data_IF_095815352832
#
_entry.id   IF_095815352832
#
_cell.length_a   1.000
_cell.length_b   1.000
_cell.length_c   1.000
_cell.angle_alpha   90.00
_cell.angle_beta   90.00
_cell.angle_gamma   90.00
#
_symmetry.space_group_name_H-M   'P 1'
#
loop_
_entity.id
_entity.type
_entity.pdbx_description
1 polymer ?
#
# COMPACT_ATOMS: atom_id res chain seq x y z
N UNK A 1 11.16 17.01 17.15
CA UNK A 1 11.36 17.78 15.61
C UNK A 1 10.70 17.30 14.23
N UNK A 2 10.11 17.86 13.49
CA UNK A 2 9.21 16.90 12.27
C UNK A 2 10.47 16.82 11.31
N UNK A 3 10.77 15.55 10.76
CA UNK A 3 11.17 15.76 10.06
C UNK A 3 10.01 15.34 8.53
N UNK A 4 10.58 15.93 7.79
CA UNK A 4 9.75 15.63 6.60
C UNK A 4 10.26 14.70 5.12
N UNK A 5 9.73 13.48 4.97
CA UNK A 5 10.24 12.82 3.80
C UNK A 5 9.35 13.58 2.35
N UNK A 6 10.23 14.06 1.81
CA UNK A 6 9.75 14.50 0.21
C UNK A 6 10.55 13.63 -0.64
N UNK A 7 9.22 13.58 -1.75
CA UNK A 7 9.12 12.60 -2.62
C UNK A 7 8.75 13.00 -3.96
N UNK A 8 9.68 12.87 -4.52
CA UNK A 8 10.10 13.85 -5.98
C UNK A 8 10.37 12.50 -7.21
N UNK A 9 9.51 11.85 -8.08
CA UNK A 9 10.27 11.07 -8.93
C UNK A 9 10.40 9.68 -8.49
N UNK A 10 11.55 9.28 -8.67
CA UNK A 10 12.63 8.27 -7.64
C UNK A 10 13.30 9.02 -6.38
N UNK A 11 13.39 10.10 -6.12
CA UNK A 11 13.80 10.66 -5.42
C UNK A 11 13.12 11.35 -4.14
N UNK A 12 13.94 10.44 -2.70
CA UNK A 12 13.20 10.82 -1.23
C UNK A 12 13.96 11.69 -0.56
N UNK A 13 13.87 13.18 -0.66
CA UNK A 13 15.02 14.28 -0.24
C UNK A 13 14.72 14.52 1.22
N UNK A 14 15.41 14.28 2.28
CA UNK A 14 15.35 15.21 3.75
C UNK A 14 16.23 15.56 4.29
N UNK A 15 15.81 16.74 4.73
CA UNK A 15 16.51 17.67 5.55
C UNK A 15 16.66 17.04 6.99
N UNK A 16 18.15 16.75 7.55
CA UNK A 16 18.40 16.32 9.04
C UNK A 16 19.28 17.39 10.10
N UNK A 17 18.46 18.13 10.14
CA UNK A 17 19.31 19.16 11.17
C UNK A 17 19.93 18.76 13.00
N UNK A 18 18.76 17.67 13.32
CA UNK A 18 18.82 17.43 14.59
C UNK A 18 19.29 15.66 14.62
N UNK A 19 19.68 14.99 16.36
CA UNK A 19 19.86 14.14 16.60
C UNK A 19 18.22 13.24 16.55
N UNK A 20 17.72 13.93 16.58
CA UNK A 20 15.68 12.96 16.46
C UNK A 20 15.58 12.75 14.79
N UNK A 21 16.33 13.92 14.16
CA UNK A 21 15.50 13.44 12.48
C UNK A 21 16.60 12.17 12.31
N UNK A 22 17.56 12.12 12.97
CA UNK A 22 18.78 11.25 12.27
C UNK A 22 18.33 9.68 12.90
N UNK A 23 17.78 9.75 13.94
CA UNK A 23 16.70 8.65 14.76
C UNK A 23 15.94 7.85 14.20
N UNK A 24 14.89 9.33 13.92
CA UNK A 24 13.22 8.62 12.80
C UNK A 24 13.82 7.98 11.40
N UNK A 25 14.90 8.71 10.68
CA UNK A 25 14.86 8.16 9.63
C UNK A 25 15.91 6.91 9.78
N UNK A 26 16.59 6.12 10.28
CA UNK A 26 16.88 5.79 10.84
C UNK A 26 16.01 3.94 11.24
N UNK A 27 15.32 4.48 11.78
CA UNK A 27 13.97 3.64 12.28
C UNK A 27 13.33 3.13 11.50
N UNK A 28 13.06 4.45 10.24
CA UNK A 28 12.12 4.03 9.44
C UNK A 28 12.90 3.21 8.05
N UNK A 29 14.56 3.11 8.28
CA UNK A 29 15.27 2.67 6.87
C UNK A 29 15.11 0.87 7.47
N UNK A 30 15.24 0.98 9.03
CA UNK A 30 15.20 -0.59 9.68
C UNK A 30 14.08 -1.32 9.66
N UNK A 31 12.89 -0.72 8.94
CA UNK A 31 11.04 -0.96 8.86
C UNK A 31 10.82 -0.88 7.40
N UNK A 32 11.41 -0.58 6.12
CA UNK A 32 11.27 0.19 5.23
C UNK A 32 12.11 0.11 3.82
N UNK A 33 13.52 0.06 4.81
CA UNK A 33 14.78 0.51 3.60
C UNK A 33 14.57 1.28 2.57
N UNK A 34 15.00 1.48 1.86
CA UNK A 34 14.96 2.53 0.63
C UNK A 34 16.26 3.51 1.27
N UNK A 35 16.62 3.97 -0.37
CA UNK A 35 17.97 5.78 0.19
C UNK A 35 16.96 6.83 -0.25
N UNK A 36 18.16 7.92 0.89
CA UNK A 36 17.58 9.04 0.72
C UNK A 36 18.49 9.97 0.43
N UNK A 37 17.93 10.96 -0.09
CA UNK A 37 19.04 12.41 -0.84
C UNK A 37 18.43 12.95 0.38
N UNK A 38 19.97 13.47 1.14
CA UNK A 38 19.88 14.00 1.73
C UNK A 38 20.42 15.61 1.05
N UNK A 39 19.43 16.61 1.53
CA UNK A 39 19.55 18.12 1.14
C UNK A 39 19.60 19.25 1.96
N UNK A 40 20.54 20.28 1.64
CA UNK A 40 21.10 21.28 2.91
C UNK A 40 19.54 22.15 3.16
N UNK A 41 18.70 22.08 2.40
CA UNK A 41 17.35 22.64 2.65
C UNK A 41 16.08 22.42 1.99
N UNK A 42 14.93 22.40 2.41
CA UNK A 42 13.96 22.24 1.35
C UNK A 42 13.22 23.43 0.41
N UNK A 43 13.81 24.68 1.14
CA UNK A 43 14.03 25.11 -0.67
C UNK A 43 14.77 24.15 -1.37
N UNK A 44 15.46 23.83 -2.02
CA UNK A 44 15.90 23.13 -2.86
C UNK A 44 14.90 22.00 -3.84
N UNK A 45 13.76 21.69 -3.02
CA UNK A 45 12.46 20.75 -3.57
C UNK A 45 11.39 21.18 -3.44
N UNK A 46 10.66 22.42 -2.48
CA UNK A 46 9.60 22.78 -2.50
C UNK A 46 8.81 23.45 -3.70
N UNK A 47 9.62 23.86 -4.60
CA UNK A 47 9.37 24.44 -5.73
C UNK A 47 8.57 23.57 -6.76
N UNK A 48 9.51 21.74 -6.70
CA UNK A 48 8.47 20.58 -7.51
C UNK A 48 7.62 20.21 -6.67
N UNK A 49 6.97 19.75 -7.73
CA UNK A 49 5.04 18.91 -7.31
C UNK A 49 5.66 17.22 -6.23
N UNK A 50 5.68 17.37 -5.09
CA UNK A 50 5.58 16.52 -4.11
C UNK A 50 4.53 15.12 -5.03
N UNK A 51 4.95 13.87 -4.92
CA UNK A 51 3.88 12.92 -4.95
C UNK A 51 3.54 12.17 -3.55
N UNK A 52 4.29 12.48 -2.91
CA UNK A 52 4.16 12.12 -1.61
C UNK A 52 4.50 13.11 -0.39
N UNK A 53 4.50 12.95 1.10
CA UNK A 53 4.65 13.92 1.74
C UNK A 53 4.79 12.67 3.09
N UNK A 54 5.56 12.49 3.73
CA UNK A 54 5.64 11.56 4.81
C UNK A 54 6.46 12.50 5.84
N UNK A 55 5.51 12.73 7.16
CA UNK A 55 5.95 13.79 7.86
C UNK A 55 6.44 13.00 9.46
N UNK A 56 7.31 12.84 9.33
CA UNK A 56 7.91 12.09 10.49
C UNK A 56 8.56 12.54 12.25
N UNK A 57 7.07 11.81 13.17
CA UNK A 57 7.23 12.47 14.33
C UNK A 57 6.99 11.35 15.54
N UNK A 58 7.71 11.83 16.64
CA UNK A 58 7.34 10.62 17.80
C UNK A 58 5.91 11.52 18.64
N UNK A 59 5.44 12.19 18.32
CA UNK A 59 4.29 12.85 18.77
C UNK A 59 3.43 13.15 17.61
N UNK A 60 2.77 11.67 17.11
CA UNK A 60 1.80 11.64 15.75
C UNK A 60 0.53 12.54 15.79
N UNK A 61 0.25 12.47 17.11
CA UNK A 61 -1.24 12.89 17.71
C UNK A 61 -1.16 14.81 17.19
N UNK A 62 -0.58 14.93 17.81
CA UNK A 62 -0.27 16.62 17.24
C UNK A 62 -0.32 16.77 16.07
N UNK A 63 0.88 16.09 14.86
CA UNK A 63 0.87 16.60 13.97
C UNK A 63 -0.44 16.24 12.93
N UNK A 64 -0.49 14.96 13.34
CA UNK A 64 -2.42 14.55 12.47
C UNK A 64 -3.24 15.60 12.87
N UNK A 65 -3.09 16.10 14.45
CA UNK A 65 -4.23 17.19 14.11
C UNK A 65 -3.79 18.38 14.09
N UNK A 66 -2.95 18.86 13.97
CA UNK A 66 -2.44 20.14 13.09
C UNK A 66 -2.77 20.11 11.74
N UNK A 67 -2.25 19.03 10.79
CA UNK A 67 -2.63 18.49 9.49
C UNK A 67 -3.99 19.14 9.30
N UNK A 68 -4.85 18.05 9.53
CA UNK A 68 -6.19 17.81 10.27
C UNK A 68 -6.89 19.95 10.12
N UNK A 69 -6.69 20.61 10.97
CA UNK A 69 -6.55 21.43 10.85
C UNK A 69 -5.94 22.67 10.21
N UNK A 70 -4.95 22.57 9.00
CA UNK A 70 -4.44 23.29 8.24
C UNK A 70 -5.33 22.87 7.13
N UNK A 71 -5.78 21.33 6.70
CA UNK A 71 -5.82 21.07 5.31
C UNK A 71 -6.97 20.33 5.67
N UNK A 72 -8.07 20.54 4.39
CA UNK A 72 -9.26 20.66 4.10
C UNK A 72 -9.11 18.80 3.45
N UNK A 73 -9.90 17.85 3.78
CA UNK A 73 -9.82 16.65 3.10
C UNK A 73 -9.58 16.79 1.25
N UNK A 74 -9.78 18.00 0.66
CA UNK A 74 -10.14 18.26 -0.67
C UNK A 74 -8.85 18.80 -0.92
N UNK A 75 -7.80 19.20 -0.09
CA UNK A 75 -6.57 19.71 -0.20
C UNK A 75 -5.50 18.43 -0.02
N UNK A 76 -5.99 17.76 1.06
CA UNK A 76 -4.68 16.86 1.47
C UNK A 76 -5.33 15.61 2.06
N UNK A 77 -5.25 14.46 1.72
CA UNK A 77 -5.49 13.14 2.66
C UNK A 77 -4.38 13.26 3.48
N UNK A 78 -4.83 13.08 4.92
CA UNK A 78 -3.86 12.84 5.77
C UNK A 78 -4.11 11.27 6.56
N UNK A 79 -3.09 10.26 6.44
CA UNK A 79 -2.99 9.34 6.82
C UNK A 79 -2.04 9.18 8.31
N UNK A 80 -2.49 8.49 9.15
CA UNK A 80 -1.67 8.12 9.93
C UNK A 80 -0.86 6.69 9.60
N UNK A 81 0.85 6.84 9.35
CA UNK A 81 1.20 5.65 9.46
C UNK A 81 1.49 4.86 10.50
N UNK A 82 1.41 3.70 9.89
CA UNK A 82 2.18 2.12 10.71
C UNK A 82 3.22 1.56 10.23
N UNK A 83 4.36 1.58 11.32
CA UNK A 83 3.95 2.01 12.87
C UNK A 83 3.75 3.61 12.93
N UNK A 84 3.70 4.03 14.00
CA UNK A 84 2.91 5.61 14.53
C UNK A 84 4.02 6.10 15.05
N UNK A 85 4.90 6.48 13.72
CA UNK A 85 5.77 7.71 13.97
C UNK A 85 6.04 8.57 12.72
N UNK A 86 4.95 8.68 11.54
CA UNK A 86 4.70 9.58 10.42
C UNK A 86 3.78 9.43 10.67
N UNK A 87 2.96 10.66 9.46
CA UNK A 87 1.69 11.22 8.51
C UNK A 87 1.95 11.15 7.09
N UNK A 88 1.37 10.35 6.21
CA UNK A 88 1.31 10.37 5.44
C UNK A 88 0.78 11.69 4.90
N UNK A 89 1.14 12.25 3.67
CA UNK A 89 0.35 13.58 3.34
C UNK A 89 0.17 13.17 1.75
N UNK A 90 -1.08 13.48 1.28
CA UNK A 90 -0.99 12.92 0.13
C UNK A 90 -2.35 13.29 -1.02
N UNK A 91 -1.89 13.83 -1.97
CA UNK A 91 -3.27 14.44 -2.97
C UNK A 91 -4.53 13.29 -3.19
N UNK A 92 -5.78 14.30 -2.63
CA UNK A 92 -6.86 13.32 -2.34
C UNK A 92 -7.21 12.42 -3.82
N UNK A 93 -6.76 12.84 -4.57
CA UNK A 93 -6.71 12.00 -5.71
C UNK A 93 -6.19 10.40 -5.88
N UNK A 94 -4.93 10.35 -4.78
CA UNK A 94 -4.15 9.21 -5.03
C UNK A 94 -4.53 8.42 -3.45
N UNK A 95 -5.29 7.34 -4.07
CA UNK A 95 -5.50 6.60 -2.62
C UNK A 95 -5.00 4.84 -3.29
N UNK A 96 -4.98 3.91 -2.59
CA UNK A 96 -4.74 2.86 -2.91
C UNK A 96 -5.55 2.22 -3.75
N UNK A 97 -7.33 2.61 -3.54
CA UNK A 97 -8.72 1.84 -4.61
C UNK A 97 -8.19 2.79 -5.57
N UNK A 98 -8.05 3.91 -5.91
CA UNK A 98 -8.12 4.61 -7.31
C UNK A 98 -6.84 3.42 -8.36
N UNK A 99 -6.06 3.65 -7.47
CA UNK A 99 -4.43 2.96 -8.22
C UNK A 99 -5.07 1.44 -9.06
N UNK A 100 -5.97 0.37 -7.62
CA UNK A 100 -6.07 -0.68 -7.74
C UNK A 100 -7.37 -0.51 -9.37
N UNK A 101 -8.18 0.06 -9.21
CA UNK A 101 -9.54 0.03 -9.77
C UNK A 101 -8.63 0.56 -11.39
N UNK A 102 -8.12 1.44 -11.31
CA UNK A 102 -7.28 1.45 -13.09
C UNK A 102 -6.46 -0.05 -13.35
N UNK A 103 -6.00 -0.45 -12.63
CA UNK A 103 -5.23 -1.59 -12.58
C UNK A 103 -6.37 -2.76 -13.06
N UNK A 104 -7.38 -2.97 -12.65
CA UNK A 104 -8.22 -3.51 -12.84
C UNK A 104 -9.23 -3.52 -14.14
N UNK A 105 -9.01 -2.25 -14.67
CA UNK A 105 -9.72 -1.62 -15.86
C UNK A 105 -8.41 -2.27 -16.78
N UNK A 106 -7.33 -1.82 -16.90
CA UNK A 106 -5.84 -1.99 -17.41
C UNK A 106 -6.25 -3.54 -17.79
N UNK A 107 -6.35 -4.70 -16.47
CA UNK A 107 -6.20 -5.88 -16.80
C UNK A 107 -7.92 -6.55 -17.37
N UNK A 108 -8.72 -5.86 -17.81
CA UNK A 108 -10.16 -6.66 -18.32
C UNK A 108 -10.60 -7.36 -16.78
N UNK A 109 -10.00 -7.10 -15.27
CA UNK A 109 -10.57 -7.99 -14.59
C UNK A 109 -11.15 -7.33 -13.46
N UNK A 110 -12.67 -7.93 -12.61
CA UNK A 110 -13.15 -7.26 -12.04
C UNK A 110 -12.52 -7.32 -10.85
N UNK A 111 -12.73 -5.57 -9.31
CA UNK A 111 -11.86 -6.09 -7.93
C UNK A 111 -12.34 -7.17 -7.29
N UNK A 112 -13.58 -7.55 -7.67
CA UNK A 112 -14.14 -9.01 -6.99
C UNK A 112 -13.09 -10.13 -7.20
N UNK A 113 -12.70 -10.18 -7.95
CA UNK A 113 -11.97 -11.16 -8.37
C UNK A 113 -10.42 -11.25 -7.82
N UNK A 114 -10.06 -10.60 -6.85
CA UNK A 114 -9.38 -10.37 -5.81
C UNK A 114 -8.85 -10.61 -4.59
N UNK A 115 -8.18 -10.97 -3.55
CA UNK A 115 -8.24 -11.21 -2.18
C UNK A 115 -7.48 -10.11 -2.20
N UNK A 116 -7.22 -9.24 -0.93
CA UNK A 116 -6.77 -8.44 -0.78
C UNK A 116 -6.45 -8.50 0.80
N UNK A 117 -5.41 -8.11 1.46
CA UNK A 117 -4.78 -8.14 2.73
C UNK A 117 -4.26 -6.36 3.37
N UNK A 118 -4.56 -6.01 4.79
CA UNK A 118 -3.88 -5.13 4.88
C UNK A 118 -4.19 -4.99 6.32
N UNK A 119 -3.62 -3.49 6.88
CA UNK A 119 -3.16 -3.65 8.86
C UNK A 119 -3.32 -1.84 8.76
N UNK A 120 -3.41 -0.79 7.85
CA UNK A 120 -2.87 0.58 7.80
C UNK A 120 -4.45 1.04 7.60
N UNK A 121 -4.77 2.37 8.07
CA UNK A 121 -6.42 3.11 7.64
C UNK A 121 -6.15 3.52 6.38
N UNK A 122 -5.21 3.54 5.55
CA UNK A 122 -5.16 3.88 3.83
C UNK A 122 -5.58 1.72 3.11
N UNK A 123 -5.57 1.24 3.65
CA UNK A 123 -6.10 -0.28 3.75
C UNK A 123 -7.61 -0.55 3.28
N UNK A 124 -8.45 0.30 4.31
CA UNK A 124 -9.47 0.24 4.46
C UNK A 124 -10.76 0.01 3.35
N UNK A 125 -10.80 1.10 2.09
CA UNK A 125 -11.41 1.01 1.14
C UNK A 125 -10.75 0.09 0.38
N UNK A 126 -9.71 -0.04 0.24
CA UNK A 126 -8.97 -1.40 -1.12
C UNK A 126 -9.69 -2.10 -0.24
N UNK A 127 -9.25 -2.96 1.30
CA UNK A 127 -10.30 -4.47 1.89
C UNK A 127 -11.90 -3.99 1.48
N UNK A 128 -12.26 -3.28 1.15
CA UNK A 128 -13.63 -3.13 1.10
C UNK A 128 -14.28 -3.22 -0.64
N UNK A 129 -13.26 -3.10 -1.45
CA UNK A 129 -13.10 -3.25 -2.80
C UNK A 129 -13.18 -4.51 -3.49
N UNK A 130 -12.57 -5.37 -2.55
CA UNK A 130 -12.08 -7.30 -3.14
C UNK A 130 -13.33 -7.68 -3.22
N UNK A 131 -13.42 -8.80 -3.51
CA UNK A 131 -14.29 -9.54 -3.50
C UNK A 131 -13.79 -10.88 -2.23
N UNK A 132 -12.53 -10.83 -1.48
CA UNK A 132 -12.36 -11.13 0.01
C UNK A 132 -11.29 -9.77 0.37
N UNK A 133 -11.38 -9.27 1.23
CA UNK A 133 -10.87 -8.49 1.58
C UNK A 133 -10.39 -8.57 3.29
N UNK A 134 -9.28 -8.86 3.74
CA UNK A 134 -8.95 -9.04 5.24
C UNK A 134 -7.86 -8.22 6.10
N UNK A 135 -8.63 -7.72 7.19
CA UNK A 135 -7.85 -7.03 8.06
C UNK A 135 -6.67 -8.13 8.55
N UNK A 136 -5.54 -7.79 8.96
CA UNK A 136 -4.73 -8.74 9.73
C UNK A 136 -4.55 -8.27 11.16
N UNK A 137 -4.51 -9.54 11.89
CA UNK A 137 -5.19 -9.61 12.85
C UNK A 137 -4.15 -8.85 14.20
N UNK A 138 -3.20 -8.29 13.71
CA UNK A 138 -2.27 -7.00 13.89
C UNK A 138 -2.16 -5.93 13.80
N UNK A 139 -3.44 -5.66 12.81
CA UNK A 139 -4.17 -4.68 12.55
C UNK A 139 -4.44 -3.65 13.62
N UNK A 140 -4.88 -2.28 13.21
CA UNK A 140 -5.61 -1.42 14.58
C UNK A 140 -7.03 -1.99 14.39
N UNK A 141 -7.52 -1.26 15.72
CA UNK A 141 -8.73 -1.75 16.04
C UNK A 141 -9.47 -1.57 15.36
N UNK A 142 -9.65 -0.03 14.33
CA UNK A 142 -10.33 0.70 13.40
C UNK A 142 -10.23 -0.45 12.50
N UNK A 143 -9.11 -0.53 11.89
CA UNK A 143 -9.24 -1.36 9.96
C UNK A 143 -9.83 -2.88 10.43
N UNK A 144 -9.60 -3.23 11.77
CA UNK A 144 -10.25 -5.03 11.71
C UNK A 144 -11.99 -4.63 11.84
N UNK A 145 -12.48 -3.49 12.83
CA UNK A 145 -14.14 -2.81 12.89
C UNK A 145 -14.41 -2.68 11.36
N UNK A 146 -13.65 -2.18 10.09
CA UNK A 146 -14.19 -1.83 8.96
C UNK A 146 -13.77 -2.42 7.86
N UNK A 147 -13.13 -3.80 8.52
CA UNK A 147 -12.38 -4.60 7.09
C UNK A 147 -13.92 -6.03 7.20
N UNK A 148 -14.15 -6.49 5.82
CA UNK A 148 -14.64 -7.55 6.00
C UNK A 148 -14.80 -8.60 6.45
N UNK A 149 -13.32 -9.52 6.81
CA UNK A 149 -12.96 -10.07 7.60
C UNK A 149 -11.28 -9.77 8.17
N UNK A 150 -11.33 -10.55 9.72
CA UNK A 150 -9.69 -10.36 9.97
C UNK A 150 -9.50 -11.97 9.74
N UNK A 151 -7.71 -11.67 9.69
CA UNK A 151 -6.77 -13.14 9.39
C UNK A 151 -7.18 -13.73 10.92
N UNK A 152 -6.48 -14.69 11.07
CA UNK A 152 -6.04 -15.39 12.14
C UNK A 152 -5.33 -15.17 13.06
N UNK A 153 -4.27 -14.82 11.78
CA UNK A 153 -2.17 -14.95 12.63
C UNK A 153 -1.91 -13.35 12.57
N UNK A 154 -1.26 -13.42 12.80
CA UNK A 154 -0.53 -11.56 12.54
C UNK A 154 0.55 -11.56 11.13
N UNK A 155 1.11 -10.47 10.74
CA UNK A 155 1.93 -10.55 9.76
C UNK A 155 3.01 -11.42 10.18
N UNK A 156 3.47 -11.43 11.30
CA UNK A 156 5.07 -12.26 12.64
C UNK A 156 4.68 -13.59 12.47
N UNK A 157 3.38 -14.09 12.06
CA UNK A 157 2.80 -15.68 12.28
C UNK A 157 2.09 -15.87 10.62
N UNK A 158 2.66 -15.22 9.96
CA UNK A 158 2.68 -15.55 8.45
C UNK A 158 0.96 -15.65 7.99
N UNK A 159 0.74 -14.58 8.84
CA UNK A 159 -1.31 -14.66 8.25
C UNK A 159 -1.69 -14.63 7.08
N UNK A 160 -0.83 -13.98 6.31
CA UNK A 160 -1.25 -13.78 4.94
C UNK A 160 -1.21 -15.36 4.05
N UNK A 161 -0.18 -15.95 4.35
CA UNK A 161 -0.06 -17.39 3.67
C UNK A 161 -1.04 -18.29 4.41
N UNK A 162 -1.47 -18.22 5.61
CA UNK A 162 -2.17 -19.41 6.45
C UNK A 162 -3.76 -18.89 5.93
N UNK A 163 -4.00 -17.30 5.72
CA UNK A 163 -5.45 -17.15 5.23
C UNK A 163 -5.71 -17.59 3.86
N UNK A 164 -4.42 -17.33 2.72
CA UNK A 164 -4.59 -17.75 1.30
C UNK A 164 -4.62 -19.60 1.31
N UNK A 165 -3.92 -20.29 2.41
CA UNK A 165 -3.82 -21.80 2.22
C UNK A 165 -5.13 -22.46 2.61
N UNK A 166 -6.01 -21.47 3.74
CA UNK A 166 -7.61 -22.12 4.05
C UNK A 166 -8.36 -21.42 3.12
N UNK A 167 -8.58 -20.52 2.08
CA UNK A 167 -8.69 -20.42 1.30
C UNK A 167 -9.13 -21.43 -0.39
N UNK A 168 -7.72 -21.76 -0.20
CA UNK A 168 -7.48 -23.04 -1.22
C UNK A 168 -7.84 -24.14 -1.03
N UNK A 169 -7.68 -24.75 0.53
CA UNK A 169 -8.55 -26.05 0.75
C UNK A 169 -10.00 -26.09 0.59
N UNK A 170 -10.42 -24.80 1.16
CA UNK A 170 -11.86 -24.71 1.00
C UNK A 170 -12.42 -24.55 -0.90
N UNK A 171 -11.51 -24.43 -1.66
CA UNK A 171 -11.82 -24.49 -3.03
C UNK A 171 -12.31 -22.94 -3.60
N UNK A 172 -12.20 -22.13 -2.33
CA UNK A 172 -12.56 -20.89 -2.78
C UNK A 172 -11.53 -20.17 -4.27
N UNK A 173 -10.28 -20.72 -4.16
CA UNK A 173 -9.33 -19.82 -5.17
C UNK A 173 -9.52 -20.61 -6.46
N UNK A 174 -10.28 -21.83 -6.80
CA UNK A 174 -10.07 -22.76 -7.86
C UNK A 174 -11.02 -22.21 -8.74
N UNK A 175 -11.93 -21.58 -8.00
CA UNK A 175 -13.07 -20.86 -9.02
C UNK A 175 -12.38 -19.50 -9.52
N UNK A 176 -12.25 -18.87 -9.36
CA UNK A 176 -11.35 -17.57 -8.95
C UNK A 176 -10.51 -17.45 -10.04
N UNK A 177 -9.25 -18.91 -10.09
CA UNK A 177 -8.40 -18.95 -10.97
C UNK A 177 -8.92 -19.33 -12.29
N UNK A 178 -9.93 -20.33 -12.48
CA UNK A 178 -10.23 -20.76 -13.52
C UNK A 178 -10.94 -19.51 -14.47
N UNK A 179 -11.79 -18.73 -13.76
CA UNK A 179 -12.60 -17.61 -14.50
C UNK A 179 -10.93 -16.41 -15.27
N UNK A 180 -10.92 -16.22 -14.38
CA UNK A 180 -9.59 -14.99 -14.66
C UNK A 180 -8.65 -15.55 -15.85
N UNK A 181 -8.00 -17.01 -15.61
CA UNK A 181 -7.36 -17.42 -16.55
C UNK A 181 -8.37 -17.74 -17.98
N UNK A 182 -9.87 -17.95 -18.18
CA UNK A 182 -10.59 -17.53 -19.33
C UNK A 182 -10.53 -16.45 -19.47
N UNK A 183 -10.34 -15.50 -19.10
CA UNK A 183 -10.37 -13.71 -19.11
C UNK A 183 -9.46 -13.37 -19.97
N UNK A 184 -8.82 -13.99 -19.63
CA UNK A 184 -7.12 -13.57 -19.87
C UNK A 184 -7.25 -13.95 -20.72
N UNK A 185 -7.10 -15.05 -21.66
CA UNK A 185 -6.87 -15.92 -22.93
C UNK A 185 -8.28 -14.96 -24.28
N UNK A 186 -9.23 -14.47 -23.34
CA UNK A 186 -9.95 -13.88 -24.40
C UNK A 186 -9.56 -12.44 -24.57
N UNK A 187 -9.16 -12.05 -23.99
CA UNK A 187 -8.10 -10.32 -24.02
C UNK A 187 -7.25 -10.35 -24.98
N UNK A 188 -6.30 -11.84 -24.70
CA UNK A 188 -5.12 -12.34 -25.76
C UNK A 188 -5.42 -12.35 -27.39
N UNK A 189 -6.76 -13.35 -27.16
CA UNK A 189 -7.16 -13.23 -28.76
C UNK A 189 -7.59 -12.33 -29.46
N UNK A 190 -7.67 -10.97 -28.46
CA UNK A 190 -9.12 -9.90 -29.20
C UNK A 190 -8.27 -9.07 -29.57
N UNK A 191 -6.77 -9.52 -29.82
CA UNK A 191 -5.29 -8.67 -30.56
C UNK A 191 -4.94 -7.25 -29.86
N UNK A 192 -5.36 -7.14 -28.48
CA UNK A 192 -4.11 -6.44 -27.24
C UNK A 192 -2.73 -7.38 -27.37
N UNK A 193 -1.60 -6.42 -27.48
CA UNK A 193 -0.73 -6.83 -27.71
C UNK A 193 -0.10 -6.96 -26.13
N UNK A 194 0.44 -8.15 -25.41
CA UNK A 194 1.14 -7.95 -24.08
C UNK A 194 2.44 -7.95 -24.32
N UNK A 195 2.99 -6.55 -23.73
CA UNK A 195 4.53 -6.28 -23.97
C UNK A 195 5.03 -6.87 -22.71
N UNK A 196 6.25 -7.63 -23.24
CA UNK A 196 7.07 -8.36 -22.32
C UNK A 196 8.33 -7.31 -20.90
N UNK A 197 7.68 -5.89 -20.87
CA UNK A 197 8.43 -4.99 -20.26
C UNK A 197 7.49 -4.23 -18.73
N UNK A 198 6.44 -5.02 -18.22
CA UNK A 198 5.59 -4.52 -16.91
C UNK A 198 5.01 -5.12 -16.10
N UNK A 199 5.51 -6.57 -15.73
CA UNK A 199 5.80 -7.05 -14.76
C UNK A 199 6.69 -7.95 -14.64
N UNK A 200 7.20 -8.12 -13.35
CA UNK A 200 8.57 -9.27 -12.81
C UNK A 200 7.92 -9.52 -12.35
N UNK A 201 7.77 -11.43 -13.38
CA UNK A 201 7.82 -12.78 -12.70
C UNK A 201 8.34 -13.05 -11.59
N UNK A 202 7.83 -12.49 -9.99
CA UNK A 202 8.59 -13.36 -9.22
C UNK A 202 8.33 -15.08 -9.28
N UNK A 203 9.13 -15.58 -9.50
CA UNK A 203 8.85 -17.58 -9.40
C UNK A 203 8.59 -17.80 -7.71
N UNK A 204 7.26 -18.09 -7.40
CA UNK A 204 7.73 -18.64 -6.07
C UNK A 204 8.00 -20.28 -6.06
N UNK A 205 8.50 -20.61 -4.65
CA UNK A 205 8.26 -21.89 -4.30
C UNK A 205 7.78 -22.78 -3.84
N UNK A 206 6.07 -22.17 -4.42
CA UNK A 206 4.67 -22.85 -4.75
C UNK A 206 4.93 -22.77 -6.02
N UNK A 207 5.20 -24.00 -6.53
CA UNK A 207 4.84 -24.04 -7.89
C UNK A 207 3.68 -24.00 -8.41
N UNK A 208 3.05 -23.00 -8.52
CA UNK A 208 1.52 -23.20 -9.29
C UNK A 208 1.35 -21.79 -9.93
N UNK A 209 1.08 -22.30 -11.40
CA UNK A 209 1.31 -21.27 -12.63
C UNK A 209 -0.01 -20.79 -12.43
N UNK A 210 0.10 -19.11 -12.28
CA UNK A 210 -0.82 -18.50 -12.77
C UNK A 210 -2.43 -18.35 -11.93
N UNK A 211 -2.38 -16.97 -11.48
CA UNK A 211 -3.29 -16.52 -10.14
C UNK A 211 -3.42 -16.80 -8.64
N UNK A 212 -3.14 -16.22 -8.34
CA UNK A 212 -3.51 -15.00 -7.11
C UNK A 212 -2.14 -13.92 -7.17
N UNK A 213 -3.07 -12.57 -8.31
CA UNK A 213 -2.32 -11.42 -7.76
C UNK A 213 -2.16 -10.88 -6.42
N UNK A 214 -1.84 -11.57 -5.34
CA UNK A 214 -1.66 -11.00 -4.22
C UNK A 214 -1.02 -9.79 -4.45
N UNK A 215 -1.39 -8.56 -4.29
CA UNK A 215 -1.14 -7.13 -4.49
C UNK A 215 -1.08 -6.98 -2.67
N UNK A 216 0.38 -7.12 -2.44
CA UNK A 216 1.11 -6.29 -1.31
C UNK A 216 1.66 -5.02 -1.36
N UNK A 217 0.53 -4.42 -1.20
CA UNK A 217 0.58 -2.62 -1.30
C UNK A 217 1.31 -2.16 -0.17
N UNK A 218 2.28 -2.88 0.00
CA UNK A 218 3.19 -2.04 1.33
C UNK A 218 3.80 -0.30 0.90
N UNK A 219 3.43 0.33 1.84
CA UNK A 219 3.99 1.67 1.13
C UNK A 219 4.87 2.24 2.39
#
# INVERSE_FOLDING_TARGET
GILVKYYHGEDIEVVCETDEHRALIADYQELAGGGHVFIDSYAEVMHLPPGKLLLMTYDLDTVVDACRSLFSPDEVTVVRGTPPFFVECLHPAVYKGAGFSRMCDALGVRATDFVSFGDGDNDIEFLNMTGKGFAMANARAEVRAQAPAVTEATNQEDGVARELWRLWEAGALTAAKKEAEERIAMFASSGGTPTTETVPFVESPFGVGKVVTTMLLWC
#
